data_IF_187943810904
#
_entry.id   IF_187943810904
#
_cell.length_a   1.000
_cell.length_b   1.000
_cell.length_c   1.000
_cell.angle_alpha   90.00
_cell.angle_beta   90.00
_cell.angle_gamma   90.00
#
_symmetry.space_group_name_H-M   'P 1'
#
loop_
_entity.id
_entity.type
_entity.pdbx_description
1 polymer ?
#
# COMPACT_ATOMS: atom_id res chain seq x y z
N UNK A 1 -14.40 3.10 -20.30
CA UNK A 1 -14.39 1.47 -19.00
C UNK A 1 -14.85 2.58 -17.75
N UNK A 2 -16.17 2.27 -17.16
CA UNK A 2 -16.21 3.27 -16.11
C UNK A 2 -15.76 2.18 -15.05
N UNK A 3 -15.09 2.79 -13.95
CA UNK A 3 -13.88 2.41 -12.97
C UNK A 3 -15.38 1.99 -12.41
N UNK A 4 -16.08 1.10 -12.01
CA UNK A 4 -16.84 0.78 -10.64
C UNK A 4 -16.16 1.01 -9.73
N UNK A 5 -16.57 1.69 -8.61
CA UNK A 5 -15.91 2.21 -7.48
C UNK A 5 -16.25 0.67 -6.58
N UNK A 6 -15.16 0.35 -5.86
CA UNK A 6 -15.61 -0.46 -4.63
C UNK A 6 -16.87 -0.28 -3.69
N UNK A 7 -17.33 -1.12 -3.49
CA UNK A 7 -18.32 -0.74 -2.17
C UNK A 7 -17.69 -0.75 -0.75
N UNK A 8 -18.54 -0.40 0.08
CA UNK A 8 -17.79 -0.02 1.48
C UNK A 8 -17.25 -1.53 1.91
N UNK A 9 -18.23 -2.71 1.73
CA UNK A 9 -18.17 -3.41 2.17
C UNK A 9 -16.74 -4.08 1.61
N UNK A 10 -16.27 -4.18 0.99
CA UNK A 10 -15.31 -4.54 -0.38
C UNK A 10 -14.05 -3.94 0.51
N UNK A 11 -13.95 -2.68 0.26
CA UNK A 11 -12.62 -1.52 1.03
C UNK A 11 -12.34 -1.66 2.42
N UNK A 12 -13.74 -2.51 3.36
CA UNK A 12 -13.74 -2.88 4.99
C UNK A 12 -12.91 -4.41 5.05
N UNK A 13 -13.12 -5.18 4.07
CA UNK A 13 -12.83 -6.38 3.90
C UNK A 13 -11.35 -6.34 3.17
N UNK A 14 -10.73 -5.84 2.70
CA UNK A 14 -9.43 -5.21 2.13
C UNK A 14 -8.53 -4.75 3.08
N UNK A 15 -8.98 -3.66 4.20
CA UNK A 15 -8.04 -3.38 4.83
C UNK A 15 -8.22 -4.23 6.09
N UNK A 16 -9.51 -5.01 6.57
CA UNK A 16 -8.78 -6.02 7.66
C UNK A 16 -8.47 -7.41 6.97
N UNK A 17 -7.95 -7.81 5.73
CA UNK A 17 -6.96 -8.87 5.38
C UNK A 17 -5.99 -7.81 5.51
N UNK A 18 -5.73 -6.82 5.23
CA UNK A 18 -4.22 -6.12 5.01
C UNK A 18 -3.67 -6.20 6.44
N UNK A 19 -4.76 -5.54 7.47
CA UNK A 19 -4.13 -5.41 9.32
C UNK A 19 -3.98 -6.77 9.76
N UNK A 20 -4.23 -7.90 9.11
CA UNK A 20 -4.30 -8.83 9.30
C UNK A 20 -3.19 -9.68 9.34
N UNK A 21 -2.33 -9.29 8.80
CA UNK A 21 -0.89 -9.71 7.53
C UNK A 21 -0.16 -9.71 9.34
N UNK A 22 0.71 -10.60 9.14
CA UNK A 22 1.86 -10.31 10.00
C UNK A 22 3.10 -9.82 9.81
N UNK A 23 3.93 -9.16 10.15
CA UNK A 23 5.13 -8.95 10.12
C UNK A 23 5.97 -9.18 8.46
N UNK A 24 6.50 -10.72 8.54
CA UNK A 24 6.87 -11.59 7.66
C UNK A 24 5.66 -11.36 6.31
N UNK A 25 4.50 -11.09 6.77
CA UNK A 25 3.59 -11.52 5.54
C UNK A 25 4.04 -10.55 4.70
N UNK A 26 3.86 -9.12 5.62
CA UNK A 26 4.01 -7.75 4.71
C UNK A 26 5.42 -7.65 4.36
N UNK A 27 6.47 -8.07 4.59
CA UNK A 27 7.51 -8.50 4.10
C UNK A 27 7.96 -9.07 2.99
N UNK A 28 6.93 -10.41 2.74
CA UNK A 28 7.06 -10.89 1.75
C UNK A 28 6.26 -10.29 0.36
N UNK A 29 4.77 -9.81 1.27
CA UNK A 29 4.06 -8.89 0.11
C UNK A 29 4.69 -7.56 -0.75
N UNK A 30 5.83 -6.87 0.22
CA UNK A 30 6.59 -6.39 -0.09
C UNK A 30 7.48 -6.64 -1.50
N UNK A 31 7.93 -7.83 -1.12
CA UNK A 31 9.05 -7.85 -1.96
C UNK A 31 8.32 -9.01 -3.18
N UNK A 32 6.97 -9.86 -3.30
CA UNK A 32 6.45 -10.29 -4.21
C UNK A 32 5.32 -9.82 -5.36
N UNK A 33 4.89 -8.43 -4.40
CA UNK A 33 3.75 -7.04 -4.88
C UNK A 33 4.52 -6.21 -5.60
N UNK A 34 5.27 -5.83 -4.52
CA UNK A 34 6.04 -3.94 -4.52
C UNK A 34 7.22 -3.86 -5.22
N UNK A 35 8.03 -4.98 -5.27
CA UNK A 35 9.12 -5.14 -5.59
C UNK A 35 10.01 -3.47 -5.03
N UNK A 36 10.89 -3.64 -5.85
CA UNK A 36 12.64 -2.68 -5.42
C UNK A 36 11.88 -1.50 -6.57
N UNK A 37 11.01 -1.16 -7.62
CA UNK A 37 11.05 0.04 -8.80
C UNK A 37 9.73 0.98 -7.79
N UNK A 38 8.67 0.17 -7.40
CA UNK A 38 7.76 0.61 -6.75
C UNK A 38 8.10 1.13 -5.12
N UNK A 39 8.72 0.42 -4.77
CA UNK A 39 9.16 1.15 -3.46
C UNK A 39 10.02 2.10 -3.28
N UNK A 40 11.40 2.62 -4.48
CA UNK A 40 12.05 3.71 -4.70
C UNK A 40 10.54 4.45 -5.02
N UNK A 41 9.62 4.13 -5.79
CA UNK A 41 8.75 4.99 -6.13
C UNK A 41 8.27 5.57 -4.60
N UNK A 42 7.55 4.96 -4.17
CA UNK A 42 6.93 5.21 -3.02
C UNK A 42 8.35 6.28 -1.62
N UNK A 43 9.16 6.05 -1.75
CA UNK A 43 10.52 6.84 -1.03
C UNK A 43 10.55 8.25 -1.77
N UNK A 44 10.40 8.26 -2.64
CA UNK A 44 10.73 9.44 -3.93
C UNK A 44 9.48 10.45 -3.39
N UNK A 45 8.03 9.74 -3.39
CA UNK A 45 6.78 10.53 -3.36
C UNK A 45 6.47 10.55 -2.15
N UNK A 46 7.24 9.94 -1.20
CA UNK A 46 7.45 10.51 0.36
C UNK A 46 8.44 11.14 1.01
N UNK A 47 9.46 11.85 -0.10
CA UNK A 47 10.32 12.56 0.38
C UNK A 47 9.79 14.33 -0.58
N UNK A 48 9.02 13.77 -1.89
CA UNK A 48 8.47 14.81 -2.00
C UNK A 48 7.57 15.89 -1.43
N UNK A 49 6.54 14.58 -0.40
CA UNK A 49 5.49 15.42 0.13
C UNK A 49 5.67 16.00 1.34
N UNK A 50 6.81 15.55 1.84
CA UNK A 50 7.36 16.29 3.00
C UNK A 50 8.37 17.02 2.85
N UNK A 51 8.60 17.57 2.09
CA UNK A 51 9.66 18.92 1.74
C UNK A 51 10.81 18.79 2.69
N UNK A 52 11.18 19.88 2.85
CA UNK A 52 13.18 19.91 3.33
C UNK A 52 13.02 18.99 4.87
N UNK A 53 14.14 18.40 4.56
CA UNK A 53 14.41 17.13 6.17
C UNK A 53 13.13 17.17 7.04
N UNK A 54 12.41 15.90 6.58
CA UNK A 54 11.52 14.85 7.42
C UNK A 54 12.47 13.98 8.12
N UNK A 55 12.04 13.79 9.67
CA UNK A 55 13.08 12.70 9.96
C UNK A 55 12.74 11.10 9.28
N UNK A 56 13.75 10.60 9.41
CA UNK A 56 13.66 9.24 8.47
C UNK A 56 12.25 8.75 9.40
N UNK A 57 12.20 8.33 10.54
CA UNK A 57 10.72 7.93 10.96
C UNK A 57 9.40 8.13 10.27
N UNK A 58 9.32 9.37 9.99
CA UNK A 58 8.38 10.44 9.47
C UNK A 58 8.29 9.90 7.95
N UNK A 59 9.41 9.89 7.39
CA UNK A 59 9.69 8.85 5.90
C UNK A 59 8.81 7.47 6.06
N UNK A 60 9.45 6.88 6.76
CA UNK A 60 9.72 5.40 6.45
C UNK A 60 7.91 5.20 7.10
N UNK A 61 7.28 5.54 8.01
CA UNK A 61 5.90 5.75 8.62
C UNK A 61 5.07 6.19 6.98
N UNK A 62 5.13 7.29 5.93
CA UNK A 62 4.97 7.35 4.88
C UNK A 62 4.83 6.19 4.25
N UNK A 63 6.25 5.98 3.83
CA UNK A 63 6.39 4.60 3.13
C UNK A 63 5.70 3.70 3.28
N UNK A 64 5.37 3.18 4.37
CA UNK A 64 4.27 2.14 4.78
C UNK A 64 3.23 2.12 4.62
N UNK A 65 2.77 3.56 4.94
CA UNK A 65 1.09 3.82 4.89
C UNK A 65 1.21 3.72 3.66
N UNK A 66 1.49 4.11 2.24
CA UNK A 66 1.52 4.17 0.95
C UNK A 66 1.81 2.45 -0.07
N UNK A 67 2.66 1.58 0.80
CA UNK A 67 2.97 0.41 0.52
C UNK A 67 1.24 -0.54 1.38
N UNK A 68 0.89 -0.09 2.52
CA UNK A 68 -0.54 -0.41 2.99
C UNK A 68 -1.03 -0.19 2.09
N UNK A 69 -1.81 1.22 1.57
CA UNK A 69 -2.47 1.00 0.72
C UNK A 69 -2.84 0.50 -0.96
N UNK A 70 -1.44 0.33 -1.24
CA UNK A 70 -1.08 -0.26 -2.78
C UNK A 70 -1.51 -2.00 -2.33
N UNK A 71 -1.15 -2.39 -1.21
CA UNK A 71 -1.61 -3.85 -0.89
C UNK A 71 -3.42 -3.90 -0.74
N UNK A 72 -4.01 -3.02 -0.27
CA UNK A 72 -5.51 -2.45 -0.38
C UNK A 72 -6.07 -2.99 -1.53
N UNK A 73 -5.31 -1.98 -2.68
CA UNK A 73 -5.68 -1.59 -4.05
C UNK A 73 -5.34 -2.80 -4.94
N UNK A 74 -4.30 -3.85 -4.48
CA UNK A 74 -4.75 -5.51 -5.09
C UNK A 74 -5.12 -6.06 -4.52
N UNK A 75 -5.51 -6.45 -3.15
CA UNK A 75 -7.16 -6.86 -2.90
C UNK A 75 -8.28 -6.74 -3.45
N UNK A 76 -8.11 -5.21 -3.58
CA UNK A 76 -9.79 -4.79 -4.29
C UNK A 76 -9.79 -5.11 -6.03
N UNK A 77 -8.57 -5.64 -6.48
CA UNK A 77 -8.67 -5.67 -7.51
C UNK A 77 -8.49 -7.12 -7.68
N UNK A 78 -7.85 -7.71 -6.75
CA UNK A 78 -7.95 -9.39 -7.19
C UNK A 78 -9.45 -9.61 -7.18
N UNK A 79 -10.89 -8.98 -6.17
CA UNK A 79 -12.33 -9.21 -5.92
C UNK A 79 -12.96 -8.71 -6.74
N UNK A 80 -12.59 -7.87 -7.73
CA UNK A 80 -13.30 -7.11 -8.67
C UNK A 80 -13.29 -7.75 -10.24
N UNK A 81 -12.13 -8.68 -10.11
CA UNK A 81 -11.55 -9.44 -11.60
C UNK A 81 -12.29 -11.60 -11.15
N UNK A 82 -12.80 -11.38 -10.35
CA UNK A 82 -12.97 -13.10 -10.20
C UNK A 82 -14.55 -13.39 -9.93
#
# INVERSE_FOLDING_TARGET
MSRKLASKEQVLEAIRKVQGLSAAQIDNAITEKVGDPLMAGFQFVARDLLGDNPSEALQAQRVQLMVYAYLMCIELRSDVLG
#
